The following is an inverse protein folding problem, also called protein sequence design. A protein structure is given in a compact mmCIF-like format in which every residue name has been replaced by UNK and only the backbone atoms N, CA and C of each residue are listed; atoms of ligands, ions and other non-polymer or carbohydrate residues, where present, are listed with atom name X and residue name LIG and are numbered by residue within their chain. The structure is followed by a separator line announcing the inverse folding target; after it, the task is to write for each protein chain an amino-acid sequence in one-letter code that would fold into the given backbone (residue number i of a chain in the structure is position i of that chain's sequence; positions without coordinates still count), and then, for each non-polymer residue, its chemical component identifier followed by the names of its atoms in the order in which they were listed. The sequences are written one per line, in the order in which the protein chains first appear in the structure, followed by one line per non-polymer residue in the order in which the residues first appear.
data_IF_353289943558
#
_entry.id   IF_353289943558
#
_cell.length_a   1.000
_cell.length_b   1.000
_cell.length_c   1.000
_cell.angle_alpha   90.00
_cell.angle_beta   90.00
_cell.angle_gamma   90.00
#
_symmetry.space_group_name_H-M   'P 1'
#
loop_
_entity.id
_entity.type
_entity.pdbx_description
1 polymer ?
#
# COMPACT_ATOMS: atom_id res chain seq x y z
N UNK A 1 11.09 1.96 6.34
CA UNK A 1 11.35 0.47 7.15
C UNK A 1 10.09 -0.43 6.41
N UNK A 2 9.00 0.08 6.50
CA UNK A 2 7.65 -0.36 6.62
C UNK A 2 6.20 0.23 6.22
N UNK A 3 5.43 0.05 5.62
CA UNK A 3 4.33 0.81 4.88
C UNK A 3 3.61 0.34 4.73
N UNK A 4 2.04 0.26 4.90
CA UNK A 4 1.03 -0.48 4.01
C UNK A 4 -0.43 0.63 4.24
N UNK A 5 -1.09 0.35 2.96
CA UNK A 5 -2.41 0.86 2.61
C UNK A 5 -3.51 -0.38 3.09
N UNK A 6 -4.56 -0.45 3.83
CA UNK A 6 -5.69 -1.39 3.86
C UNK A 6 -7.15 -0.93 3.24
N UNK A 7 -7.97 -1.60 3.08
CA UNK A 7 -9.18 -1.20 2.84
C UNK A 7 -10.42 -2.56 3.27
N UNK A 8 -11.65 -1.78 3.58
CA UNK A 8 -12.99 -2.61 4.33
C UNK A 8 -13.62 -3.97 2.34
N UNK A 9 -13.05 -3.53 1.81
CA UNK A 9 -14.35 -3.84 0.38
C UNK A 9 -13.82 -5.26 0.20
N UNK A 10 -13.10 -5.72 1.20
CA UNK A 10 -12.83 -7.61 1.08
C UNK A 10 -12.68 -8.21 1.97
N UNK A 11 -13.55 -7.83 3.37
CA UNK A 11 -14.26 -8.79 4.41
C UNK A 11 -13.22 -9.24 5.94
N UNK A 12 -11.90 -8.37 5.87
CA UNK A 12 -11.48 -8.24 6.70
C UNK A 12 -11.91 -7.25 7.86
N UNK A 13 -11.69 -7.46 8.88
CA UNK A 13 -12.16 -6.85 10.12
C UNK A 13 -11.40 -5.24 9.87
N UNK A 14 -10.54 -5.50 9.59
CA UNK A 14 -9.62 -4.21 10.16
C UNK A 14 -8.38 -3.74 8.98
N UNK A 15 -8.59 -2.49 8.64
CA UNK A 15 -7.45 -2.23 7.56
C UNK A 15 -6.33 -1.71 7.79
N UNK A 16 -5.93 -1.48 8.98
CA UNK A 16 -4.47 -1.36 9.75
C UNK A 16 -3.98 0.37 9.86
N UNK A 17 -2.34 0.42 9.70
CA UNK A 17 -2.72 1.90 9.82
C UNK A 17 -2.97 3.07 9.13
N UNK A 18 -2.41 2.46 7.49
CA UNK A 18 -3.01 3.66 6.04
C UNK A 18 -4.02 3.08 5.83
N UNK A 19 -5.47 3.85 6.16
CA UNK A 19 -6.85 3.72 6.04
C UNK A 19 -7.06 4.38 4.71
N UNK A 20 -7.77 3.36 3.61
CA UNK A 20 -8.33 4.07 2.50
C UNK A 20 -9.46 3.04 1.95
N UNK A 21 -10.61 3.40 1.39
CA UNK A 21 -11.83 3.21 1.26
C UNK A 21 -12.15 1.93 0.17
N UNK A 22 -11.14 1.47 -0.63
CA UNK A 22 -11.06 0.59 -1.68
C UNK A 22 -9.91 -0.18 -2.03
N UNK A 23 -9.80 -1.20 -2.88
CA UNK A 23 -8.66 -2.16 -3.49
C UNK A 23 -7.82 -0.67 -4.33
N UNK A 24 -8.70 -0.16 -4.96
CA UNK A 24 -8.21 0.54 -6.21
C UNK A 24 -7.94 2.02 -5.22
N UNK A 25 -8.22 2.23 -4.47
CA UNK A 25 -7.64 3.49 -3.30
C UNK A 25 -6.08 2.57 -2.57
N UNK A 26 -6.29 1.25 -2.33
CA UNK A 26 -5.05 0.50 -1.88
C UNK A 26 -4.12 1.35 -3.64
N UNK A 27 -4.25 0.59 -4.21
CA UNK A 27 -2.95 0.72 -5.53
C UNK A 27 -2.48 2.53 -5.42
N UNK A 28 -3.74 3.10 -5.23
CA UNK A 28 -3.32 4.89 -5.78
C UNK A 28 -2.28 5.22 -4.65
N UNK A 29 -2.82 4.70 -3.14
CA UNK A 29 -1.82 5.27 -2.10
C UNK A 29 -0.66 4.85 -2.34
N UNK A 30 -0.51 3.30 -2.58
CA UNK A 30 0.47 2.78 -2.79
C UNK A 30 1.16 3.72 -3.33
N UNK A 31 0.73 3.82 -4.78
CA UNK A 31 2.14 4.86 -5.80
C UNK A 31 1.97 6.32 -5.33
N UNK A 32 1.31 6.73 -4.59
CA UNK A 32 1.62 8.14 -4.06
C UNK A 32 2.82 7.87 -3.16
N UNK A 33 3.07 6.82 -2.53
CA UNK A 33 3.62 6.25 -1.20
C UNK A 33 5.59 6.50 -1.98
N UNK A 34 5.42 5.18 -3.24
CA UNK A 34 6.55 4.67 -3.53
C UNK A 34 7.01 5.59 -4.77
N UNK A 35 6.50 6.58 -4.86
CA UNK A 35 6.80 7.43 -6.10
C UNK A 35 7.13 8.67 -5.30
N UNK A 36 6.70 9.14 -4.21
CA UNK A 36 7.11 10.37 -3.50
C UNK A 36 8.12 10.02 -2.69
N UNK A 37 8.46 8.86 -2.64
CA UNK A 37 10.12 8.51 -1.62
C UNK A 37 10.99 8.57 -2.82
N UNK A 38 10.45 7.83 -3.90
CA UNK A 38 11.72 7.61 -5.18
C UNK A 38 12.49 8.73 -5.30
N UNK A 39 11.55 10.32 -5.66
CA UNK A 39 11.71 11.36 -5.56
C UNK A 39 12.57 11.83 -4.42
N UNK A 40 12.58 11.66 -3.71
CA UNK A 40 13.43 11.87 -2.70
C UNK A 40 15.33 11.33 -2.75
N UNK A 41 15.92 12.57 -2.57
CA UNK A 41 17.57 12.12 -3.08
C UNK A 41 18.25 11.27 -1.79
N UNK A 42 17.77 11.39 -0.42
CA UNK A 42 18.11 10.44 0.40
C UNK A 42 17.34 9.13 1.02
N UNK A 43 16.34 9.02 -0.13
CA UNK A 43 15.66 7.65 0.45
C UNK A 43 16.10 6.37 -0.78
N UNK A 44 16.76 5.54 -0.50
CA UNK A 44 17.53 4.75 -1.55
C UNK A 44 16.62 3.38 -1.21
N UNK A 45 15.15 3.34 -1.13
CA UNK A 45 14.21 2.35 -1.07
C UNK A 45 13.46 2.69 0.25
N UNK A 46 11.89 1.62 -0.38
CA UNK A 46 11.12 1.69 0.51
C UNK A 46 10.57 0.04 0.45
N UNK A 47 10.25 -0.52 1.81
CA UNK A 47 9.83 -1.92 1.39
C UNK A 47 8.26 -2.26 2.32
N UNK A 48 6.92 -2.94 1.62
CA UNK A 48 5.57 -2.57 1.56
C UNK A 48 5.79 -3.90 2.99
N UNK A 49 4.83 -3.73 3.85
CA UNK A 49 4.67 -4.79 5.28
C UNK A 49 2.89 -4.95 5.02
N UNK A 50 2.73 -6.04 4.41
CA UNK A 50 3.44 -7.44 3.52
C UNK A 50 3.32 -7.92 2.87
N UNK A 51 3.39 -9.23 2.84
CA UNK A 51 3.00 -10.18 1.54
C UNK A 51 1.58 -10.88 1.69
N UNK A 52 1.39 -11.10 2.56
CA UNK A 52 0.13 -11.92 3.15
C UNK A 52 -1.18 -10.89 4.06
N UNK A 53 -2.14 -10.68 3.82
CA UNK A 53 -3.08 -10.17 4.92
C UNK A 53 -3.15 -10.97 6.20
N UNK A 54 -3.24 -10.72 7.29
CA UNK A 54 -3.12 -11.04 8.51
C UNK A 54 -4.54 -11.64 8.40
N UNK A 55 -4.53 -12.72 9.85
CA UNK A 55 -5.53 -13.68 9.94
C UNK A 55 -7.03 -12.54 10.41
N UNK A 56 -7.96 -13.40 9.92
CA UNK A 56 -9.03 -12.43 10.65
C UNK A 56 -9.50 -12.45 11.68
N UNK A 57 -8.66 -13.50 12.44
CA UNK A 57 -8.92 -13.99 13.85
C UNK A 57 -7.62 -13.42 14.59
N UNK A 58 -7.05 -12.59 14.22
CA UNK A 58 -5.52 -11.80 14.53
C UNK A 58 -4.55 -12.82 14.65
N UNK A 59 -3.26 -12.07 14.41
CA UNK A 59 -2.06 -12.73 14.19
C UNK A 59 -1.97 -12.78 15.99
N UNK A 60 -0.73 -12.93 16.55
CA UNK A 60 0.12 -13.08 17.92
C UNK A 60 -0.60 -12.20 19.06
N UNK A 61 -0.66 -10.84 18.49
CA UNK A 61 -0.97 -9.83 19.23
C UNK A 61 -2.39 -9.10 18.71
N UNK A 62 -3.12 -9.55 18.34
CA UNK A 62 -4.55 -9.62 18.07
C UNK A 62 -4.76 -8.34 16.83
N UNK A 63 -3.17 -8.52 15.74
CA UNK A 63 -3.74 -7.58 14.26
C UNK A 63 -4.25 -8.33 13.61
N UNK A 64 -5.46 -7.83 12.72
CA UNK A 64 -6.53 -8.26 11.35
C UNK A 64 -6.40 -7.57 10.25
N UNK A 65 -5.15 -6.99 10.16
CA UNK A 65 -5.15 -6.15 8.81
C UNK A 65 -5.32 -6.70 7.53
N UNK A 66 -6.02 -6.36 6.45
CA UNK A 66 -5.88 -6.01 5.13
C UNK A 66 -4.92 -5.50 4.43
N UNK A 67 -3.46 -5.93 4.85
CA UNK A 67 -2.37 -5.47 4.12
C UNK A 67 -1.84 -5.99 3.45
N UNK A 68 -2.24 -7.05 2.82
CA UNK A 68 -1.12 -8.01 1.82
C UNK A 68 -1.29 -7.35 0.46
N UNK A 69 -0.06 -8.26 -0.28
CA UNK A 69 -0.17 -7.93 -1.64
C UNK A 69 -1.01 -9.33 -1.57
N UNK A 70 -1.43 -10.37 -1.34
CA UNK A 70 -1.99 -11.74 -1.09
C UNK A 70 -2.71 -11.68 -0.22
N UNK A 71 -4.14 -12.30 -0.44
CA UNK A 71 -5.32 -12.64 0.64
C UNK A 71 -4.82 -13.65 1.19
N UNK A 72 -5.20 -14.36 2.26
CA UNK A 72 -4.94 -15.77 3.02
C UNK A 72 -5.54 -17.01 2.31
N UNK A 73 -6.14 -17.13 1.54
CA UNK A 73 -6.01 -17.98 0.37
C UNK A 73 -4.94 -18.01 -1.01
N UNK A 74 -3.74 -17.26 -0.78
CA UNK A 74 -2.82 -16.94 -1.88
C UNK A 74 -3.47 -16.28 -3.52
N UNK A 75 -4.20 -15.17 -2.97
CA UNK A 75 -4.84 -15.15 -4.60
C UNK A 75 -3.92 -13.48 -4.28
N UNK A 76 -3.57 -12.67 -5.42
CA UNK A 76 -3.32 -11.69 -5.35
C UNK A 76 -4.69 -10.46 -5.36
N UNK A 77 -3.99 -9.43 -4.74
CA UNK A 77 -4.85 -8.23 -5.21
C UNK A 77 -4.84 -7.61 -6.20
N UNK A 78 -5.02 -7.78 -7.49
CA UNK A 78 -4.77 -7.31 -8.32
C UNK A 78 -4.52 -5.69 -8.98
N UNK A 79 -5.88 -4.82 -8.46
CA UNK A 79 -5.68 -3.25 -8.07
C UNK A 79 -4.04 -3.40 -7.65
N UNK A 80 -3.85 -3.58 -6.31
CA UNK A 80 -2.49 -3.59 -5.58
C UNK A 80 -1.12 -3.89 -6.37
N UNK A 81 -1.27 -4.81 -7.40
CA UNK A 81 -0.26 -5.27 -8.09
C UNK A 81 -0.41 -4.69 -9.53
N UNK A 82 -1.11 -4.19 -10.18
CA UNK A 82 -1.31 -3.22 -11.34
C UNK A 82 -0.38 -1.91 -10.95
N UNK A 83 -0.84 -1.47 -10.12
CA UNK A 83 -0.37 0.24 -9.39
C UNK A 83 1.18 -0.12 -8.90
N UNK A 84 1.58 -1.37 -7.84
CA UNK A 84 3.15 -1.58 -7.75
C UNK A 84 3.78 -1.54 -9.14
N UNK A 85 3.30 -2.10 -10.56
CA UNK A 85 4.13 -2.68 -11.30
C UNK A 85 4.31 -1.29 -12.07
N UNK A 86 3.02 -0.57 -12.39
CA UNK A 86 3.14 0.63 -12.90
C UNK A 86 4.36 1.54 -12.00
N UNK A 87 4.37 1.47 -11.08
CA UNK A 87 5.35 2.25 -10.33
C UNK A 87 6.47 1.79 -10.17
N UNK A 88 7.11 0.81 -10.21
CA UNK A 88 8.44 0.21 -10.63
C UNK A 88 8.77 0.40 -11.52
N UNK A 89 8.04 0.24 -12.47
CA UNK A 89 8.01 0.43 -14.29
C UNK A 89 8.79 1.94 -14.42
N UNK A 90 8.27 3.09 -13.49
CA UNK A 90 8.58 4.32 -14.03
C UNK A 90 9.53 4.69 -12.28
N UNK A 91 10.14 3.88 -11.54
CA UNK A 91 10.63 4.46 -10.43
C UNK A 91 12.17 5.66 -10.79
N UNK A 92 12.60 4.98 -11.38
CA UNK A 92 14.11 5.31 -11.84
C UNK A 92 14.05 6.52 -13.05
N UNK A 93 12.97 7.26 -13.47
CA UNK A 93 12.67 8.04 -14.38
C UNK A 93 11.73 9.33 -13.03
N UNK A 94 11.08 8.92 -12.17
CA UNK A 94 11.15 9.34 -11.00
C UNK A 94 11.99 10.09 -9.89
N UNK A 95 13.12 8.82 -9.73
CA UNK A 95 14.07 9.05 -9.03
C UNK A 95 15.64 10.10 -9.78
N UNK A 96 15.14 10.20 -10.76
CA UNK A 96 16.04 11.40 -11.58
C UNK A 96 15.81 12.68 -11.80
N UNK A 97 14.04 12.43 -11.67
CA UNK A 97 13.45 13.98 -11.95
C UNK A 97 13.11 13.90 -13.61
N UNK A 98 13.26 13.20 -14.25
CA UNK A 98 12.84 13.35 -15.43
C UNK A 98 11.13 13.17 -15.68
N UNK A 99 10.53 12.25 -14.76
CA UNK A 99 8.63 12.63 -14.73
C UNK A 99 8.61 13.01 -13.68
N UNK A 100 7.45 13.60 -13.28
CA UNK A 100 6.66 14.06 -11.70
C UNK A 100 6.40 12.73 -10.90
N UNK A 101 6.45 12.77 -9.91
CA UNK A 101 5.90 11.48 -8.71
C UNK A 101 4.01 11.55 -9.34
N UNK A 102 3.76 10.71 -8.79
CA UNK A 102 2.03 10.19 -8.90
C UNK A 102 1.76 11.09 -7.95
N UNK A 103 0.67 11.69 -8.22
CA UNK A 103 -0.23 12.70 -7.08
C UNK A 103 -1.72 12.74 -7.19
N UNK A 104 -2.04 11.55 -7.53
CA UNK A 104 -3.51 11.30 -7.66
C UNK A 104 -3.84 10.90 -6.35
N UNK A 105 -3.71 11.00 -5.14
CA UNK A 105 -3.96 10.48 -4.06
C UNK A 105 -5.19 10.14 -3.79
N UNK A 106 -5.66 8.91 -2.98
CA UNK A 106 -6.90 8.59 -2.63
C UNK A 106 -7.78 9.62 -1.53
N UNK A 107 -8.85 9.33 -1.08
CA UNK A 107 -9.32 9.80 -0.03
C UNK A 107 -8.79 8.70 1.46
N UNK A 108 -8.16 9.52 2.56
CA UNK A 108 -7.13 8.89 3.41
C UNK A 108 -8.55 9.64 4.30
N UNK A 109 -8.89 7.81 4.55
CA UNK A 109 -9.61 7.69 5.72
C UNK A 109 -8.84 8.30 7.49
N UNK A 110 -9.98 8.39 8.28
CA UNK A 110 -9.24 8.53 9.77
C UNK A 110 -8.46 7.42 10.39
N UNK A 111 -7.00 8.03 10.87
CA UNK A 111 -6.20 7.10 11.63
C UNK A 111 -6.97 6.35 12.77
N UNK A 112 -6.79 5.08 12.95
CA UNK A 112 -7.36 4.25 14.10
C UNK A 112 -6.60 4.53 15.46
N UNK A 113 -5.48 5.06 15.47
CA UNK A 113 -4.58 5.44 16.42
C UNK A 113 -3.96 6.82 16.32
N UNK A 114 -3.99 7.77 16.88
CA UNK A 114 -3.68 8.80 17.36
C UNK A 114 -2.18 9.51 18.40
#
# INVERSE_FOLDING_TARGET
GEWHFGAHDVGLPASGIGHVRTQEDRGRAYRVYLEDAAARPWCVGVHYFILYDQSALGRFDGECYNIGFLDVCNRPYEPLCRAARASHERMYDVATGRVQAYDDAPEYLPRLFL
#
